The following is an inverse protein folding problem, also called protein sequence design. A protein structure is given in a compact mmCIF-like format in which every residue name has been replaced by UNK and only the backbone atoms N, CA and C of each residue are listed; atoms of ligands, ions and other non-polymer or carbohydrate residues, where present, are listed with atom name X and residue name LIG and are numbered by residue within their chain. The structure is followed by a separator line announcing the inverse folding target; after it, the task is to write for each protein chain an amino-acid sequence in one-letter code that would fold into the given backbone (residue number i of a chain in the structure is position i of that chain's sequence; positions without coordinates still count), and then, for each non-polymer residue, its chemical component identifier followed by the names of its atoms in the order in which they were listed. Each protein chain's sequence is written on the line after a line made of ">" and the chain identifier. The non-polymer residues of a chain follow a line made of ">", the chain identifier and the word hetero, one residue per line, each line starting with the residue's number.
data_IF_246558065176
#
_entry.id   IF_246558065176
#
_cell.length_a   1.000
_cell.length_b   1.000
_cell.length_c   1.000
_cell.angle_alpha   90.00
_cell.angle_beta   90.00
_cell.angle_gamma   90.00
#
_symmetry.space_group_name_H-M   'P 1'
#
loop_
_entity.id
_entity.type
_entity.pdbx_description
1 polymer ?
#
# COMPACT_ATOMS: atom_id res chain seq x y z
N UNK A 1 22.60 -20.23 -64.27
CA UNK A 1 21.88 -21.17 -63.69
C UNK A 1 23.29 -21.39 -62.55
N UNK A 2 23.07 -20.96 -61.13
CA UNK A 2 23.62 -20.93 -60.00
C UNK A 2 24.76 -21.30 -60.13
N UNK A 3 25.77 -20.74 -59.28
CA UNK A 3 26.34 -21.19 -57.91
C UNK A 3 27.33 -20.09 -57.24
N UNK A 4 27.26 -19.93 -55.70
CA UNK A 4 28.03 -19.55 -54.83
C UNK A 4 29.54 -19.91 -54.86
N UNK A 5 30.25 -19.08 -54.45
CA UNK A 5 31.19 -19.00 -53.17
C UNK A 5 31.87 -18.04 -52.91
N UNK A 6 32.27 -17.47 -51.72
CA UNK A 6 32.97 -17.40 -50.70
C UNK A 6 34.66 -16.12 -51.23
N UNK A 7 34.73 -15.43 -50.11
CA UNK A 7 35.88 -14.66 -49.55
C UNK A 7 36.49 -14.09 -50.10
N UNK A 8 36.79 -12.63 -49.60
CA UNK A 8 38.14 -11.84 -49.41
C UNK A 8 38.25 -11.30 -47.80
N UNK A 9 39.20 -11.34 -47.24
CA UNK A 9 39.98 -10.55 -46.09
C UNK A 9 40.36 -9.11 -46.72
N UNK A 10 39.92 -8.26 -45.82
CA UNK A 10 41.29 -7.15 -45.21
C UNK A 10 41.63 -6.83 -43.89
N UNK A 11 43.14 -6.83 -43.88
CA UNK A 11 42.98 -6.65 -42.29
C UNK A 11 44.15 -5.44 -42.72
N UNK A 12 44.35 -4.19 -41.59
CA UNK A 12 44.98 -3.23 -41.29
C UNK A 12 45.51 -2.37 -42.16
N UNK A 13 46.23 -0.67 -42.34
CA UNK A 13 47.24 -1.00 -41.03
C UNK A 13 46.69 0.94 -40.75
N UNK A 14 46.63 1.63 -39.52
CA UNK A 14 46.90 2.77 -38.69
C UNK A 14 46.56 4.29 -39.24
N UNK A 15 46.10 4.48 -38.12
CA UNK A 15 46.08 6.16 -37.81
C UNK A 15 46.03 6.74 -36.43
N UNK A 16 47.17 6.90 -35.60
CA UNK A 16 47.36 7.95 -34.46
C UNK A 16 46.38 7.51 -33.42
N UNK A 17 46.21 8.23 -31.82
CA UNK A 17 45.78 8.56 -30.94
C UNK A 17 46.24 10.49 -30.64
N UNK A 18 44.86 10.59 -29.67
CA UNK A 18 45.49 11.62 -28.85
C UNK A 18 44.62 11.67 -27.77
N UNK A 19 45.91 11.55 -26.48
CA UNK A 19 45.02 12.02 -25.04
C UNK A 19 45.20 13.29 -24.55
N UNK A 20 44.39 13.59 -24.34
CA UNK A 20 44.63 14.64 -22.98
C UNK A 20 43.97 14.13 -21.90
N UNK A 21 45.12 14.39 -20.51
CA UNK A 21 45.21 14.20 -19.50
C UNK A 21 44.73 15.47 -18.34
N UNK A 22 44.35 15.06 -17.41
CA UNK A 22 43.80 15.71 -16.47
C UNK A 22 43.30 14.92 -15.03
N UNK A 23 44.06 15.21 -13.94
CA UNK A 23 43.98 14.52 -12.16
C UNK A 23 43.19 15.69 -11.80
N UNK A 24 42.26 15.98 -11.00
CA UNK A 24 42.63 14.99 -9.75
C UNK A 24 40.93 15.08 -9.03
N UNK A 25 41.15 14.01 -7.99
CA UNK A 25 40.38 14.17 -6.95
C UNK A 25 39.05 14.37 -6.23
N UNK A 26 38.37 12.92 -5.20
CA UNK A 26 37.81 13.51 -4.28
C UNK A 26 36.49 13.18 -3.85
N UNK A 27 36.08 11.65 -3.74
CA UNK A 27 34.72 10.99 -3.46
C UNK A 27 33.54 11.77 -3.36
N UNK A 28 32.78 10.78 -3.61
CA UNK A 28 31.17 10.41 -3.02
C UNK A 28 30.23 9.37 -3.25
N UNK A 29 29.95 8.25 -3.04
CA UNK A 29 28.65 7.42 -2.68
C UNK A 29 28.19 7.56 -4.44
N UNK A 30 28.03 6.02 -4.68
CA UNK A 30 27.44 5.41 -5.56
C UNK A 30 26.03 5.25 -5.57
N UNK A 31 25.03 6.00 -5.75
CA UNK A 31 23.51 5.79 -5.55
C UNK A 31 23.03 5.16 -7.26
N UNK A 32 22.98 3.48 -7.27
CA UNK A 32 22.12 3.19 -8.47
C UNK A 32 20.53 3.65 -8.72
N UNK A 33 20.31 4.85 -9.34
CA UNK A 33 19.34 5.07 -9.66
C UNK A 33 19.07 4.03 -11.19
N UNK A 34 17.75 3.55 -10.94
CA UNK A 34 17.58 2.59 -12.03
C UNK A 34 17.42 3.39 -13.13
N UNK A 35 18.03 2.59 -14.37
CA UNK A 35 17.29 2.93 -15.87
C UNK A 35 15.95 2.67 -15.93
N UNK A 36 14.67 2.98 -16.16
CA UNK A 36 13.79 1.99 -16.36
C UNK A 36 13.44 2.61 -17.81
N UNK A 37 13.54 1.88 -18.83
CA UNK A 37 12.96 1.77 -20.24
C UNK A 37 11.86 1.07 -20.22
N UNK A 38 10.94 2.12 -20.28
CA UNK A 38 9.29 2.00 -20.50
C UNK A 38 9.03 1.87 -21.61
N UNK A 39 9.48 1.05 -22.69
CA UNK A 39 8.66 1.27 -24.09
C UNK A 39 7.11 0.80 -23.52
N UNK A 40 6.40 1.77 -24.11
CA UNK A 40 4.97 1.38 -23.82
C UNK A 40 4.44 1.88 -25.47
N UNK A 41 4.03 1.22 -26.31
CA UNK A 41 3.36 1.29 -27.46
C UNK A 41 2.00 1.14 -27.03
N UNK A 42 1.22 3.05 -27.78
CA UNK A 42 0.15 2.97 -27.69
C UNK A 42 -0.88 3.98 -29.05
N UNK A 43 -1.92 2.96 -29.48
CA UNK A 43 -2.37 3.41 -30.58
C UNK A 43 -2.92 5.08 -30.50
N UNK A 44 -2.43 6.05 -31.51
CA UNK A 44 -2.90 7.00 -31.46
C UNK A 44 -4.09 7.58 -31.71
N UNK A 45 -4.85 7.77 -31.16
CA UNK A 45 -6.31 8.69 -32.01
C UNK A 45 -5.84 9.19 -32.70
N UNK A 46 -5.96 9.23 -34.02
CA UNK A 46 -5.62 10.54 -35.35
C UNK A 46 -7.17 11.58 -35.51
N UNK A 47 -6.36 12.70 -35.10
CA UNK A 47 -7.34 13.71 -35.32
C UNK A 47 -6.82 14.15 -36.59
N UNK A 48 -8.06 14.15 -37.81
CA UNK A 48 -7.69 15.19 -39.07
C UNK A 48 -6.62 16.05 -38.82
N UNK A 49 -5.36 15.96 -40.28
CA UNK A 49 -4.65 17.31 -40.73
C UNK A 49 -5.45 18.20 -40.86
N UNK A 50 -5.40 19.97 -39.97
CA UNK A 50 -4.60 21.14 -41.10
C UNK A 50 -3.06 21.32 -41.02
N UNK A 51 -2.95 21.81 -42.32
CA UNK A 51 -1.70 22.45 -42.83
C UNK A 51 -1.51 23.89 -42.24
N UNK A 52 -0.97 24.20 -41.61
CA UNK A 52 -0.54 25.34 -41.17
C UNK A 52 0.88 25.52 -40.86
N UNK A 53 1.66 25.86 -41.84
CA UNK A 53 3.35 26.16 -41.37
C UNK A 53 3.44 27.07 -40.37
N UNK A 54 4.83 27.32 -39.84
CA UNK A 54 5.46 27.97 -38.19
C UNK A 54 5.57 26.97 -37.10
N UNK A 55 6.71 26.87 -37.06
CA UNK A 55 7.37 25.92 -36.16
C UNK A 55 7.07 25.82 -34.87
N UNK A 56 5.64 25.58 -34.05
CA UNK A 56 5.30 25.00 -32.61
C UNK A 56 5.66 23.62 -32.31
N UNK A 57 6.51 23.10 -32.43
CA UNK A 57 6.64 22.05 -31.44
C UNK A 57 5.98 21.57 -30.84
N UNK A 58 5.02 20.68 -30.38
CA UNK A 58 4.10 19.82 -29.79
C UNK A 58 5.03 19.11 -28.60
N UNK A 59 4.94 20.27 -27.59
CA UNK A 59 5.70 19.73 -26.71
C UNK A 59 4.69 18.36 -25.86
N UNK A 60 5.15 17.59 -26.32
CA UNK A 60 4.77 15.94 -25.50
C UNK A 60 6.01 15.42 -24.81
N UNK A 61 5.87 15.13 -23.34
CA UNK A 61 6.36 14.61 -22.40
C UNK A 61 5.60 13.23 -22.00
N UNK A 62 5.98 12.05 -21.16
CA UNK A 62 5.23 11.39 -20.43
C UNK A 62 4.80 11.77 -18.92
N UNK A 63 3.69 11.54 -18.91
CA UNK A 63 2.73 11.91 -17.30
C UNK A 63 3.36 10.97 -16.56
N UNK A 64 4.62 11.83 -15.74
CA UNK A 64 5.16 11.21 -14.56
C UNK A 64 4.93 11.82 -13.41
N UNK A 65 4.83 10.74 -12.23
CA UNK A 65 4.78 11.30 -11.07
C UNK A 65 5.99 12.56 -10.25
N UNK A 66 5.26 13.55 -10.38
CA UNK A 66 5.99 14.92 -9.71
C UNK A 66 5.77 15.58 -8.25
N UNK A 67 6.52 16.04 -7.56
CA UNK A 67 6.42 16.21 -6.02
C UNK A 67 5.68 17.99 -6.40
N UNK A 68 4.82 18.09 -5.39
CA UNK A 68 3.91 19.38 -5.29
C UNK A 68 4.50 20.58 -4.73
N UNK A 69 5.35 19.70 -3.75
CA UNK A 69 5.78 20.64 -3.12
C UNK A 69 4.95 20.90 -1.62
N UNK A 70 3.75 20.77 -1.17
CA UNK A 70 2.85 21.03 -0.39
C UNK A 70 2.40 19.26 0.18
N UNK A 71 2.99 18.67 0.00
CA UNK A 71 2.89 16.92 0.44
C UNK A 71 1.67 16.35 -0.33
N UNK A 72 1.79 16.50 -1.26
CA UNK A 72 0.61 15.99 -3.06
C UNK A 72 1.84 15.72 -3.71
N UNK A 73 1.72 14.24 -4.20
CA UNK A 73 2.29 14.22 -5.24
C UNK A 73 1.21 14.18 -6.70
N UNK A 74 1.51 15.34 -7.52
CA UNK A 74 0.90 14.92 -8.55
C UNK A 74 0.96 14.53 -9.56
N UNK A 75 0.64 14.48 -11.04
CA UNK A 75 1.51 13.82 -12.24
C UNK A 75 1.85 15.41 -13.10
N UNK A 76 2.41 15.25 -14.18
CA UNK A 76 3.12 16.12 -15.02
C UNK A 76 2.24 16.07 -16.13
N UNK A 77 1.93 17.47 -16.23
CA UNK A 77 0.97 17.58 -17.28
C UNK A 77 1.10 19.05 -18.23
N UNK A 78 0.69 19.27 -19.50
CA UNK A 78 0.79 20.48 -19.68
C UNK A 78 -0.16 20.94 -19.21
N UNK A 79 -0.03 22.65 -18.93
CA UNK A 79 -0.37 23.76 -18.01
C UNK A 79 -1.97 23.57 -18.71
N UNK A 80 -2.25 23.60 -20.13
CA UNK A 80 -3.87 23.58 -20.43
C UNK A 80 -4.45 22.21 -20.34
N UNK A 81 -3.44 21.57 -20.72
CA UNK A 81 -4.59 19.83 -20.19
C UNK A 81 -4.59 19.89 -18.62
N UNK A 82 -3.78 20.03 -17.62
CA UNK A 82 -4.47 20.26 -15.75
C UNK A 82 -5.67 20.85 -16.06
N UNK A 83 -5.47 21.84 -16.35
CA UNK A 83 -7.12 23.11 -15.97
C UNK A 83 -7.73 22.12 -17.41
N UNK A 84 -7.63 21.87 -18.10
CA UNK A 84 -8.81 21.14 -19.08
C UNK A 84 -9.36 19.68 -17.99
N UNK A 85 -8.50 19.32 -17.77
CA UNK A 85 -9.16 18.05 -16.33
C UNK A 85 -9.50 18.50 -14.94
N UNK A 86 -9.35 19.64 -14.82
CA UNK A 86 -10.01 19.70 -13.68
C UNK A 86 -8.89 20.07 -12.68
N UNK A 87 -7.83 19.82 -12.94
CA UNK A 87 -6.40 19.76 -12.18
C UNK A 87 -5.76 21.39 -11.02
N UNK A 88 -5.39 21.92 -10.39
CA UNK A 88 -4.40 22.50 -9.92
C UNK A 88 -3.14 22.19 -10.39
N UNK A 89 -2.54 23.01 -10.91
CA UNK A 89 -1.22 23.50 -11.60
C UNK A 89 -0.39 24.19 -9.95
N UNK A 90 -0.05 22.97 -9.12
CA UNK A 90 1.10 24.00 -8.13
C UNK A 90 2.58 23.74 -8.04
N UNK A 91 3.01 22.77 -9.05
CA UNK A 91 4.52 23.01 -9.36
C UNK A 91 4.92 22.96 -11.01
N UNK A 92 5.98 23.35 -10.90
CA UNK A 92 6.83 22.66 -12.50
C UNK A 92 7.24 21.57 -12.52
N UNK A 93 6.97 20.84 -13.95
CA UNK A 93 7.56 19.44 -14.08
C UNK A 93 8.39 19.57 -15.60
N UNK A 94 9.52 18.25 -16.35
CA UNK A 94 9.87 18.30 -16.99
C UNK A 94 10.34 19.39 -17.61
N UNK A 95 11.39 20.02 -16.70
CA UNK A 95 12.18 21.05 -17.13
C UNK A 95 11.64 22.42 -17.41
N UNK A 96 10.50 22.32 -16.97
CA UNK A 96 9.56 23.69 -16.50
C UNK A 96 8.63 23.68 -17.74
N UNK A 97 8.75 22.37 -18.45
CA UNK A 97 7.91 22.09 -19.83
C UNK A 97 6.51 22.01 -19.42
N UNK A 98 6.22 21.80 -17.93
CA UNK A 98 4.71 21.12 -17.58
C UNK A 98 4.49 21.30 -16.21
N UNK A 99 3.35 21.39 -15.81
CA UNK A 99 3.24 21.86 -14.47
C UNK A 99 2.78 20.50 -13.95
N UNK A 100 3.12 20.27 -12.43
CA UNK A 100 2.77 19.35 -11.45
C UNK A 100 1.36 19.12 -11.11
N UNK A 101 0.38 18.61 -12.03
CA UNK A 101 -1.05 18.84 -11.51
C UNK A 101 -1.74 17.98 -10.65
N UNK A 102 -2.23 18.67 -9.97
CA UNK A 102 -3.06 17.91 -8.14
C UNK A 102 -4.45 17.95 -8.79
N UNK A 103 -5.12 16.31 -8.95
CA UNK A 103 -6.48 16.07 -8.85
C UNK A 103 -6.86 16.00 -7.23
N UNK A 104 -7.62 16.71 -7.43
CA UNK A 104 -8.58 16.65 -5.84
C UNK A 104 -9.75 16.77 -5.99
N UNK A 105 -10.66 15.91 -5.08
CA UNK A 105 -11.74 15.84 -5.00
C UNK A 105 -12.58 15.52 -3.84
N UNK A 106 -13.78 15.62 -3.63
CA UNK A 106 -14.84 15.74 -2.27
C UNK A 106 -16.11 15.12 -2.12
N UNK A 107 -16.82 15.18 -1.40
CA UNK A 107 -18.08 14.34 -1.34
C UNK A 107 -18.90 15.17 -2.06
N UNK A 108 -20.03 14.01 -3.21
CA UNK A 108 -20.20 13.78 -4.53
C UNK A 108 -19.49 13.88 -5.73
N UNK A 109 -18.21 13.63 -5.24
CA UNK A 109 -17.50 13.87 -6.35
C UNK A 109 -16.88 12.55 -7.06
N UNK A 110 -16.40 12.45 -8.41
CA UNK A 110 -16.46 11.10 -9.17
C UNK A 110 -15.16 11.28 -9.83
N UNK A 111 -13.99 10.80 -10.02
CA UNK A 111 -12.67 10.47 -10.97
C UNK A 111 -12.71 8.99 -11.87
N UNK A 112 -12.44 9.17 -13.02
CA UNK A 112 -11.89 8.54 -13.78
C UNK A 112 -9.94 8.69 -13.87
N UNK A 113 -9.48 9.86 -13.70
CA UNK A 113 -8.07 10.16 -13.52
C UNK A 113 -7.61 9.19 -12.60
N UNK A 114 -6.25 8.74 -13.16
CA UNK A 114 -5.18 8.16 -12.16
C UNK A 114 -4.60 9.05 -11.09
N UNK A 115 -4.05 8.97 -9.94
CA UNK A 115 -3.28 9.79 -8.89
C UNK A 115 -4.29 10.61 -8.46
N UNK A 116 -5.67 10.42 -8.30
CA UNK A 116 -6.72 11.58 -7.73
C UNK A 116 -6.99 11.34 -6.31
N UNK A 117 -6.96 12.64 -5.67
CA UNK A 117 -7.59 12.82 -3.86
C UNK A 117 -8.62 13.02 -3.40
N UNK A 118 -9.15 11.83 -2.76
CA UNK A 118 -10.67 12.21 -2.01
C UNK A 118 -10.02 12.83 -0.46
N UNK A 119 -10.32 13.98 -0.56
CA UNK A 119 -10.23 14.84 0.81
C UNK A 119 -11.39 15.59 1.30
N UNK A 120 -11.76 15.79 2.43
CA UNK A 120 -12.52 16.21 3.41
C UNK A 120 -12.91 17.46 2.85
N UNK A 121 -13.76 17.65 3.07
CA UNK A 121 -14.63 19.09 2.95
C UNK A 121 -13.43 20.08 3.60
N UNK A 122 -13.00 21.12 3.07
CA UNK A 122 -12.14 22.06 3.84
C UNK A 122 -10.64 22.10 4.36
N UNK A 123 -9.98 20.54 3.91
CA UNK A 123 -9.21 19.94 3.91
C UNK A 123 -7.42 20.99 3.95
N UNK A 124 -7.14 21.06 4.77
CA UNK A 124 -6.83 20.08 5.79
C UNK A 124 -7.06 20.62 7.07
N UNK A 125 -8.26 21.59 7.26
CA UNK A 125 -9.51 21.76 8.51
C UNK A 125 -9.94 20.51 8.76
N UNK A 126 -10.37 20.25 10.20
CA UNK A 126 -10.84 19.58 10.69
C UNK A 126 -12.14 19.87 10.26
N UNK A 127 -13.34 18.55 9.63
CA UNK A 127 -14.52 18.52 8.74
C UNK A 127 -15.44 17.43 10.57
N UNK A 128 -16.50 18.84 10.63
CA UNK A 128 -17.66 18.64 11.55
C UNK A 128 -19.07 18.03 10.90
N UNK A 129 -19.45 18.32 10.23
CA UNK A 129 -20.41 17.85 9.43
C UNK A 129 -21.11 17.08 8.56
N UNK A 130 -21.97 17.09 7.93
CA UNK A 130 -22.18 15.71 7.20
C UNK A 130 -23.22 14.72 7.54
N UNK A 131 -23.93 14.07 7.01
CA UNK A 131 -24.50 12.22 6.98
C UNK A 131 -24.13 11.27 6.32
N UNK A 132 -23.14 12.08 5.34
CA UNK A 132 -22.56 11.37 4.58
C UNK A 132 -21.53 12.16 3.67
N UNK A 133 -20.65 11.50 3.23
CA UNK A 133 -19.55 11.64 2.02
C UNK A 133 -19.03 10.25 1.43
N UNK A 134 -19.81 10.58 -0.25
CA UNK A 134 -19.30 9.41 -1.31
C UNK A 134 -18.21 9.73 -1.99
N UNK A 135 -17.50 9.34 -2.52
CA UNK A 135 -16.47 9.77 -3.91
C UNK A 135 -16.20 8.07 -4.59
N UNK A 136 -16.68 8.63 -6.02
CA UNK A 136 -17.05 7.46 -6.93
C UNK A 136 -15.67 6.91 -7.99
N UNK A 137 -14.81 6.11 -7.62
CA UNK A 137 -14.00 5.69 -8.65
C UNK A 137 -14.64 5.15 -10.05
N UNK A 138 -14.41 6.07 -10.86
CA UNK A 138 -14.87 5.50 -12.53
C UNK A 138 -13.61 4.88 -13.06
N UNK A 139 -13.75 3.13 -13.22
CA UNK A 139 -12.50 2.49 -14.01
C UNK A 139 -12.25 3.13 -15.17
N UNK A 140 -10.76 3.25 -15.50
CA UNK A 140 -9.94 2.95 -16.50
C UNK A 140 -10.34 1.81 -17.13
N UNK A 141 -10.02 1.95 -18.81
CA UNK A 141 -10.02 0.62 -19.30
C UNK A 141 -9.01 -0.66 -18.98
N UNK A 142 -7.72 -0.31 -18.98
CA UNK A 142 -6.78 -0.69 -18.32
C UNK A 142 -6.62 -1.27 -16.96
N UNK A 143 -7.42 -0.77 -16.43
CA UNK A 143 -7.22 -0.74 -14.60
C UNK A 143 -8.15 -2.37 -14.44
N UNK A 144 -7.55 -3.25 -13.94
CA UNK A 144 -8.26 -4.12 -13.09
C UNK A 144 -8.06 -3.83 -11.82
N UNK A 145 -7.52 -2.81 -10.86
CA UNK A 145 -7.46 -2.74 -8.90
C UNK A 145 -7.60 -1.17 -8.92
N UNK A 146 -7.76 -0.81 -8.15
CA UNK A 146 -7.26 0.65 -7.58
C UNK A 146 -6.88 0.08 -5.93
N UNK A 147 -5.55 1.29 -5.61
CA UNK A 147 -5.21 1.09 -4.34
C UNK A 147 -5.60 2.50 -3.41
N UNK A 148 -5.95 2.42 -2.43
CA UNK A 148 -6.21 3.73 -1.97
C UNK A 148 -5.30 3.59 -0.99
N UNK A 149 -4.72 4.68 -0.71
CA UNK A 149 -3.76 5.24 0.21
C UNK A 149 -4.44 6.42 1.94
N UNK A 150 -4.60 5.72 2.33
CA UNK A 150 -4.89 6.47 3.57
C UNK A 150 -3.64 7.49 3.66
N UNK A 151 -3.07 8.95 3.45
CA UNK A 151 -2.37 9.45 4.31
C UNK A 151 -2.93 10.41 5.33
N UNK A 152 -4.00 10.62 5.18
CA UNK A 152 -4.82 10.91 6.73
C UNK A 152 -5.89 10.37 6.68
N UNK A 153 -6.22 9.47 7.76
CA UNK A 153 -7.99 9.18 8.01
C UNK A 153 -7.99 8.93 9.37
N UNK A 154 -8.38 9.80 9.97
CA UNK A 154 -9.33 9.91 11.14
C UNK A 154 -10.58 10.30 11.09
N UNK A 155 -10.98 8.94 11.54
CA UNK A 155 -12.59 9.22 12.23
C UNK A 155 -12.77 8.48 13.65
N UNK A 156 -14.05 8.98 14.02
CA UNK A 156 -14.43 8.45 15.99
C UNK A 156 -13.76 7.36 15.63
N UNK A 157 -13.97 7.00 16.84
CA UNK A 157 -13.27 5.54 17.58
C UNK A 157 -14.36 4.58 17.43
N UNK A 158 -14.45 2.91 17.29
CA UNK A 158 -15.23 2.17 17.29
C UNK A 158 -16.05 2.15 18.55
N UNK A 159 -17.04 1.55 18.79
CA UNK A 159 -17.71 1.16 20.58
C UNK A 159 -16.65 0.43 20.85
N UNK A 160 -17.35 0.03 22.27
CA UNK A 160 -16.93 -1.29 23.10
C UNK A 160 -16.59 -2.51 22.87
N UNK A 161 -17.42 -2.60 21.27
CA UNK A 161 -17.06 -4.45 20.57
C UNK A 161 -16.57 -4.07 19.49
N UNK A 162 -15.99 -2.63 19.11
CA UNK A 162 -14.97 -2.96 17.84
C UNK A 162 -15.50 -2.30 16.95
N UNK A 163 -17.22 -2.19 16.80
CA UNK A 163 -17.87 -2.13 15.79
C UNK A 163 -18.06 -0.38 15.66
N UNK A 164 -17.88 -0.11 14.50
CA UNK A 164 -17.62 1.23 13.37
C UNK A 164 -19.05 2.17 13.37
N UNK A 165 -19.94 2.51 14.55
CA UNK A 165 -21.65 3.25 14.88
C UNK A 165 -21.42 4.58 14.43
N UNK A 166 -20.32 5.38 15.14
CA UNK A 166 -20.57 6.62 15.00
C UNK A 166 -20.16 7.32 13.44
N UNK A 167 -19.24 6.55 12.84
CA UNK A 167 -18.30 7.09 11.87
C UNK A 167 -18.11 5.42 11.16
N UNK A 168 -17.92 5.42 9.87
CA UNK A 168 -17.65 4.05 9.26
C UNK A 168 -17.16 4.58 8.06
N UNK A 169 -15.59 4.13 7.18
CA UNK A 169 -15.26 4.38 5.58
C UNK A 169 -16.03 2.52 5.32
N UNK A 170 -16.58 2.84 4.06
CA UNK A 170 -17.04 1.43 3.63
C UNK A 170 -16.93 2.08 2.04
N UNK A 171 -16.14 0.64 1.46
CA UNK A 171 -16.20 0.65 -0.07
C UNK A 171 -17.03 -0.30 -0.68
N UNK A 172 -17.51 0.34 -1.60
CA UNK A 172 -18.40 -0.98 -2.36
C UNK A 172 -17.97 -0.84 -3.88
N UNK A 173 -19.01 -2.26 -4.62
CA UNK A 173 -18.91 -2.19 -5.90
C UNK A 173 -17.48 -2.60 -7.24
N UNK A 174 -16.07 -2.95 -5.76
CA UNK A 174 -15.54 -3.68 -6.26
C UNK A 174 -15.89 -5.16 -6.02
N UNK A 175 -14.35 -6.22 -6.55
CA UNK A 175 -14.87 -7.47 -6.56
C UNK A 175 -13.85 -8.01 -5.14
N UNK A 176 -13.53 -7.48 -4.24
CA UNK A 176 -12.87 -7.37 -3.52
C UNK A 176 -14.06 -7.07 -1.91
N UNK A 177 -13.79 -8.01 -0.65
CA UNK A 177 -14.53 -7.75 0.39
C UNK A 177 -13.53 -6.69 1.04
N UNK A 178 -14.58 -5.43 1.31
CA UNK A 178 -13.22 -4.65 1.98
C UNK A 178 -14.23 -4.46 3.48
N UNK A 179 -13.47 -4.52 4.57
CA UNK A 179 -14.77 -4.74 6.07
C UNK A 179 -14.38 -3.24 6.71
N UNK A 180 -16.08 -2.44 7.29
CA UNK A 180 -15.83 -1.36 7.52
C UNK A 180 -14.74 -0.84 8.40
N UNK A 181 -14.41 0.42 7.80
CA UNK A 181 -12.93 0.72 8.86
C UNK A 181 -13.53 2.29 9.60
N UNK A 182 -13.08 2.60 10.84
CA UNK A 182 -12.93 3.74 11.24
C UNK A 182 -11.90 3.99 11.94
N UNK A 183 -11.93 5.13 13.25
CA UNK A 183 -10.56 5.49 13.96
C UNK A 183 -9.42 5.71 13.39
N UNK A 184 -8.58 5.41 13.28
CA UNK A 184 -7.01 6.05 13.04
C UNK A 184 -6.72 5.28 11.86
N UNK A 185 -5.90 5.58 10.89
CA UNK A 185 -5.66 4.43 9.63
C UNK A 185 -4.76 5.34 8.79
N UNK A 186 -4.57 6.92 9.38
CA UNK A 186 -3.14 7.13 8.70
C UNK A 186 -2.09 6.45 8.22
N UNK A 187 -1.04 6.46 7.07
CA UNK A 187 -0.20 5.56 6.92
C UNK A 187 -0.55 4.11 6.22
N UNK A 188 -1.66 3.82 6.61
CA UNK A 188 -2.22 2.01 6.16
C UNK A 188 -2.70 2.64 4.48
N UNK A 189 -2.90 1.51 3.69
CA UNK A 189 -4.16 1.63 2.43
C UNK A 189 -4.05 0.24 2.23
N UNK A 190 -5.15 0.30 1.18
CA UNK A 190 -6.09 -1.08 0.83
C UNK A 190 -5.71 -1.52 -0.87
N UNK A 191 -5.97 -2.31 -1.22
CA UNK A 191 -6.17 -3.02 -2.53
C UNK A 191 -7.48 -3.36 -2.61
N UNK A 192 -8.83 -2.98 -3.88
CA UNK A 192 -9.66 -3.38 -4.27
C UNK A 192 -9.73 -3.69 -6.03
N UNK A 193 -10.09 -4.88 -5.83
CA UNK A 193 -10.63 -5.36 -7.37
C UNK A 193 -11.74 -5.11 -7.71
N UNK A 194 -11.41 -4.27 -9.58
CA UNK A 194 -12.67 -4.16 -10.36
C UNK A 194 -13.21 -5.19 -10.36
N UNK A 195 -14.92 -5.02 -10.25
CA UNK A 195 -15.79 -6.27 -11.02
C UNK A 195 -16.47 -6.28 -11.95
N UNK A 196 -15.49 -6.21 -13.05
CA UNK A 196 -15.98 -6.10 -14.45
C UNK A 196 -16.01 -4.38 -14.71
N UNK A 197 -16.88 -4.03 -15.17
CA UNK A 197 -16.50 -2.54 -15.54
C UNK A 197 -17.15 -1.54 -14.63
N UNK A 198 -17.85 -1.69 -13.19
CA UNK A 198 -17.99 -1.52 -12.39
C UNK A 198 -17.54 -0.15 -11.82
N UNK A 199 -18.27 0.54 -11.55
CA UNK A 199 -17.24 1.91 -10.59
C UNK A 199 -17.35 1.58 -9.00
N UNK A 200 -16.23 1.92 -8.81
CA UNK A 200 -15.74 1.69 -6.85
C UNK A 200 -16.15 3.05 -5.84
N UNK A 201 -16.97 2.82 -5.14
CA UNK A 201 -17.43 3.86 -4.85
C UNK A 201 -17.03 3.78 -2.96
N UNK A 202 -16.05 4.95 -2.73
CA UNK A 202 -16.26 5.16 -1.56
C UNK A 202 -16.70 6.22 -0.63
N UNK A 203 -17.02 5.29 0.56
CA UNK A 203 -18.65 6.40 1.71
C UNK A 203 -17.74 6.46 2.86
N UNK A 204 -17.78 7.57 2.83
CA UNK A 204 -17.29 8.03 4.44
C UNK A 204 -18.81 8.44 5.54
N UNK A 205 -19.63 7.68 6.40
CA UNK A 205 -20.62 8.15 6.83
C UNK A 205 -20.28 8.62 8.21
N UNK A 206 -21.02 9.96 8.69
CA UNK A 206 -20.56 10.66 9.92
C UNK A 206 -21.93 10.77 10.23
N UNK A 207 -22.13 10.20 11.40
CA UNK A 207 -23.10 10.40 12.68
C UNK A 207 -23.34 11.45 13.61
N UNK A 208 -22.14 12.16 14.05
CA UNK A 208 -21.65 12.98 14.83
C UNK A 208 -21.06 14.16 14.44
N UNK A 209 -21.69 15.00 15.06
CA UNK A 209 -20.90 16.39 14.82
C UNK A 209 -19.50 16.58 15.78
N UNK A 210 -19.51 16.01 16.66
CA UNK A 210 -18.54 16.55 17.77
C UNK A 210 -17.48 15.93 17.69
N UNK A 211 -17.51 15.60 16.96
CA UNK A 211 -15.88 14.21 16.36
C UNK A 211 -15.08 15.22 15.38
N UNK A 212 -13.38 15.81 15.69
CA UNK A 212 -13.04 16.80 14.50
C UNK A 212 -12.36 15.22 13.86
N UNK A 213 -12.95 15.31 12.36
CA UNK A 213 -12.52 14.71 11.52
C UNK A 213 -11.87 15.14 10.52
N UNK A 214 -10.50 14.29 9.98
CA UNK A 214 -9.78 14.47 8.50
C UNK A 214 -9.66 13.40 7.81
N UNK A 215 -9.42 13.24 6.28
CA UNK A 215 -9.39 12.34 5.72
C UNK A 215 -8.89 13.33 4.49
N UNK A 216 -7.37 12.07 4.15
CA UNK A 216 -6.64 12.65 2.27
C UNK A 216 -6.41 11.24 2.18
N UNK A 217 -7.22 10.77 0.98
CA UNK A 217 -6.91 9.58 0.76
C UNK A 217 -6.25 9.56 -1.01
N UNK A 218 -5.38 9.03 -1.64
CA UNK A 218 -4.89 8.96 -2.70
C UNK A 218 -5.22 7.30 -3.06
N UNK A 219 -5.51 8.02 -4.04
CA UNK A 219 -6.56 7.27 -5.59
C UNK A 219 -5.52 6.87 -6.46
N UNK A 220 -4.77 5.33 -6.72
CA UNK A 220 -4.30 4.77 -7.76
C UNK A 220 -4.92 3.75 -8.31
N UNK A 221 -5.40 3.80 -9.65
CA UNK A 221 -5.76 2.84 -10.61
C UNK A 221 -4.69 1.99 -11.14
N UNK A 222 -4.57 0.79 -11.08
CA UNK A 222 -3.42 -0.39 -11.52
C UNK A 222 -4.21 -1.17 -12.39
N UNK A 223 -2.94 -1.08 -13.50
CA UNK A 223 -3.23 -1.95 -14.78
C UNK A 223 -3.34 -3.12 -14.52
N UNK A 224 -3.98 -4.13 -15.54
CA UNK A 224 -4.23 -5.59 -15.44
C UNK A 224 -2.80 -6.02 -15.52
N UNK A 225 -1.96 -5.43 -16.42
CA UNK A 225 -0.88 -5.85 -16.82
C UNK A 225 0.10 -5.16 -16.54
N UNK A 226 0.19 -4.38 -14.98
CA UNK A 226 0.64 -4.16 -14.23
C UNK A 226 1.54 -5.76 -13.42
N UNK A 227 2.93 -5.75 -13.35
CA UNK A 227 3.70 -6.59 -12.76
C UNK A 227 3.87 -6.37 -11.31
N UNK A 228 3.44 -5.65 -10.62
CA UNK A 228 3.64 -5.10 -9.07
C UNK A 228 1.97 -5.04 -8.53
N UNK A 229 0.71 -5.39 -9.22
CA UNK A 229 -0.20 -5.54 -9.12
C UNK A 229 -0.42 -6.74 -8.09
N UNK A 230 -1.32 -6.30 -6.73
CA UNK A 230 -1.42 -6.53 -5.48
C UNK A 230 -2.37 -8.25 -5.92
N UNK A 231 -1.75 -9.64 -5.29
CA UNK A 231 -2.41 -11.00 -5.66
C UNK A 231 -4.06 -11.18 -5.33
N UNK A 232 -5.44 -11.64 -5.73
CA UNK A 232 -6.67 -11.76 -5.77
C UNK A 232 -6.34 -11.82 -3.78
N UNK A 233 -7.24 -11.61 -2.74
CA UNK A 233 -7.60 -11.66 -1.60
C UNK A 233 -6.68 -10.61 -0.72
N UNK A 234 -5.36 -10.36 -1.30
CA UNK A 234 -4.80 -9.49 -0.24
C UNK A 234 -5.60 -8.08 -0.23
N UNK A 235 -5.85 -7.73 0.59
CA UNK A 235 -6.15 -6.05 1.05
C UNK A 235 -5.18 -5.15 1.45
N UNK A 236 -3.95 -5.41 1.81
CA UNK A 236 -2.85 -5.05 2.09
C UNK A 236 -1.85 -5.87 1.54
N UNK A 237 -1.24 -5.47 0.41
CA UNK A 237 -0.10 -5.58 0.14
C UNK A 237 1.48 -4.85 0.31
N UNK A 238 2.37 -5.28 0.52
CA UNK A 238 3.87 -4.92 0.70
C UNK A 238 4.90 -5.57 0.15
N UNK A 239 5.82 -4.46 -0.41
CA UNK A 239 6.82 -5.07 -1.26
C UNK A 239 8.16 -4.47 -0.78
N UNK A 240 8.43 -4.46 0.48
CA UNK A 240 9.32 -4.21 0.84
C UNK A 240 10.23 -6.07 1.65
N UNK A 241 11.49 -5.95 1.75
CA UNK A 241 12.26 -6.70 2.43
C UNK A 241 11.77 -6.46 3.62
N UNK A 242 11.59 -5.68 4.37
CA UNK A 242 10.74 -5.58 6.00
C UNK A 242 10.21 -4.47 6.08
N UNK A 243 9.36 -4.55 7.06
CA UNK A 243 8.22 -3.77 7.75
C UNK A 243 7.22 -3.73 8.79
N UNK A 244 6.73 -3.00 9.04
CA UNK A 244 5.42 -3.67 10.24
C UNK A 244 4.15 -3.39 8.79
N UNK A 245 3.71 -4.22 9.55
CA UNK A 245 2.10 -4.34 9.66
C UNK A 245 1.03 -3.58 10.88
N UNK A 246 0.23 -3.48 10.59
CA UNK A 246 -0.66 -3.02 12.15
C UNK A 246 -2.35 -2.99 11.60
N UNK A 247 -2.70 -3.55 12.10
CA UNK A 247 -4.11 -3.97 12.05
C UNK A 247 -4.96 -2.46 12.15
N UNK A 248 -6.28 -2.42 11.87
CA UNK A 248 -6.82 -1.10 11.11
C UNK A 248 -7.18 -0.47 12.47
N UNK A 249 -7.10 0.68 12.65
CA UNK A 249 -7.20 1.11 14.29
C UNK A 249 -6.25 1.09 15.11
N UNK A 250 -5.18 0.58 14.48
CA UNK A 250 -4.14 0.47 15.93
C UNK A 250 -3.99 1.65 16.62
N UNK A 251 -3.34 2.50 16.00
CA UNK A 251 -3.20 4.15 16.47
C UNK A 251 -2.05 4.09 17.09
N UNK A 252 -1.71 4.87 18.09
CA UNK A 252 -0.26 5.47 18.34
C UNK A 252 -0.77 5.66 20.19
N UNK A 253 -1.88 5.58 20.74
CA UNK A 253 -1.92 6.25 22.00
C UNK A 253 -1.58 4.76 23.33
N UNK A 254 -1.25 5.06 24.42
CA UNK A 254 -0.99 4.31 25.41
C UNK A 254 -1.77 3.66 26.53
N UNK A 255 -2.77 4.56 26.28
CA UNK A 255 -4.11 4.63 27.67
C UNK A 255 -5.21 4.49 26.75
N UNK A 256 -6.09 2.95 26.80
CA UNK A 256 -7.04 2.54 26.38
C UNK A 256 -8.14 2.55 27.10
N UNK A 257 -9.28 2.86 26.93
CA UNK A 257 -9.85 3.30 27.41
C UNK A 257 -11.32 2.66 26.44
N UNK A 258 -11.71 1.36 26.48
CA UNK A 258 -12.29 0.69 25.17
C UNK A 258 -11.14 -0.22 24.55
N UNK A 259 -11.30 -0.99 23.58
CA UNK A 259 -11.06 -1.71 22.69
C UNK A 259 -10.83 -0.71 21.23
N UNK A 260 -9.25 -0.89 20.57
CA UNK A 260 -9.58 -0.36 19.22
C UNK A 260 -9.29 -1.31 18.01
N UNK A 261 -9.29 -2.83 18.83
CA UNK A 261 -9.28 -3.92 17.82
C UNK A 261 -11.08 -3.70 17.15
N UNK A 262 -10.99 -3.50 16.03
CA UNK A 262 -12.13 -3.27 15.27
C UNK A 262 -12.50 -5.27 15.31
N UNK A 263 -14.13 -4.64 14.85
CA UNK A 263 -14.76 -6.51 15.27
C UNK A 263 -15.35 -6.83 13.47
N UNK A 264 -15.19 -8.03 13.33
CA UNK A 264 -15.25 -8.80 12.26
C UNK A 264 -14.73 -8.78 11.39
N UNK A 265 -13.48 -8.55 10.95
CA UNK A 265 -12.33 -8.51 10.24
C UNK A 265 -12.44 -10.26 9.85
N UNK A 266 -11.71 -10.00 8.57
CA UNK A 266 -11.43 -10.89 7.83
C UNK A 266 -10.65 -10.38 6.78
N UNK A 267 -9.69 -10.23 6.53
CA UNK A 267 -8.74 -10.02 5.73
C UNK A 267 -6.77 -10.59 5.66
N UNK A 268 -6.85 -10.48 4.32
CA UNK A 268 -5.28 -11.07 4.04
C UNK A 268 -4.25 -9.86 3.55
N UNK A 269 -3.41 -9.86 4.51
CA UNK A 269 -2.07 -9.01 4.78
C UNK A 269 -1.01 -9.90 3.97
N UNK A 270 -0.61 -9.83 2.68
CA UNK A 270 0.07 -10.23 1.97
C UNK A 270 1.41 -9.23 1.58
N UNK A 271 2.90 -9.73 1.41
CA UNK A 271 4.07 -9.26 0.85
C UNK A 271 4.61 -9.64 -0.44
N UNK A 272 5.59 -9.16 -0.84
CA UNK A 272 5.70 -9.53 -2.34
C UNK A 272 7.16 -10.45 -2.40
N UNK A 273 7.47 -11.65 -2.79
CA UNK A 273 8.40 -11.92 -2.47
C UNK A 273 9.47 -11.48 -3.70
N UNK A 274 10.74 -10.89 -2.53
CA UNK A 274 11.92 -10.59 -3.25
C UNK A 274 12.92 -11.97 -3.91
N UNK A 275 12.75 -11.50 -4.98
CA UNK A 275 14.41 -12.63 -5.67
C UNK A 275 15.48 -12.97 -4.73
N UNK A 276 15.60 -14.27 -4.44
CA UNK A 276 16.81 -14.62 -3.39
C UNK A 276 16.21 -14.98 -2.17
N UNK A 277 15.06 -14.65 -1.86
CA UNK A 277 14.41 -15.05 -0.33
C UNK A 277 13.47 -15.87 -0.21
N UNK A 278 13.12 -16.86 0.57
CA UNK A 278 12.41 -18.34 0.86
C UNK A 278 11.71 -18.60 2.25
N UNK A 279 11.97 -17.46 3.00
CA UNK A 279 10.87 -17.32 4.30
C UNK A 279 10.51 -16.25 4.17
N UNK A 280 9.50 -15.83 5.52
CA UNK A 280 9.26 -14.43 5.85
C UNK A 280 9.36 -14.98 7.47
N UNK A 281 9.87 -14.00 8.45
CA UNK A 281 9.72 -13.85 9.97
C UNK A 281 8.76 -12.89 10.25
N UNK A 282 7.93 -13.19 11.26
CA UNK A 282 7.26 -12.10 12.13
C UNK A 282 7.13 -12.24 13.16
N UNK A 283 7.85 -11.11 13.55
CA UNK A 283 7.74 -10.68 15.12
C UNK A 283 7.01 -9.44 15.63
N UNK A 284 6.59 -9.39 16.82
CA UNK A 284 5.88 -8.10 17.59
C UNK A 284 6.89 -6.84 17.26
N UNK A 285 6.00 -6.35 16.83
CA UNK A 285 6.68 -4.53 16.80
C UNK A 285 7.54 -4.41 18.49
N UNK A 286 8.61 -3.34 18.86
CA UNK A 286 8.74 -2.81 19.84
C UNK A 286 7.60 -2.18 20.89
N UNK A 287 6.37 -2.25 20.35
CA UNK A 287 5.28 -1.55 21.16
C UNK A 287 5.21 -2.37 22.35
N UNK A 288 4.98 -2.26 23.73
CA UNK A 288 4.70 -3.33 24.56
C UNK A 288 3.26 -3.89 24.26
N UNK A 289 2.34 -2.98 23.77
CA UNK A 289 0.71 -3.19 23.14
C UNK A 289 0.94 -3.92 21.91
N UNK A 290 2.04 -3.90 21.17
CA UNK A 290 2.45 -4.36 19.80
C UNK A 290 1.45 -5.84 19.30
N UNK A 291 0.89 -6.70 20.05
CA UNK A 291 -0.08 -7.90 20.04
C UNK A 291 -0.71 -7.65 21.16
N UNK A 292 -2.46 -7.33 20.99
CA UNK A 292 -3.46 -7.54 22.03
C UNK A 292 -4.79 -7.93 20.99
N UNK A 293 -5.20 -9.14 21.26
CA UNK A 293 -5.91 -9.60 19.93
C UNK A 293 -6.60 -10.28 20.27
N UNK A 294 -6.85 -11.05 21.79
CA UNK A 294 -7.91 -11.64 22.90
C UNK A 294 -7.82 -11.50 23.94
N UNK A 295 -8.18 -11.96 24.66
CA UNK A 295 -8.08 -11.46 26.23
C UNK A 295 -8.46 -10.01 26.69
N UNK A 296 -8.38 -10.04 28.10
CA UNK A 296 -8.36 -8.82 29.28
C UNK A 296 -6.79 -8.11 28.68
N UNK A 297 -6.53 -7.52 28.26
CA UNK A 297 -5.05 -6.81 28.40
C UNK A 297 -5.33 -6.12 29.72
N UNK A 298 -6.18 -5.30 30.09
CA UNK A 298 -5.55 -4.60 31.71
C UNK A 298 -5.69 -5.68 32.43
N UNK A 299 -5.90 -6.84 32.53
CA UNK A 299 -5.51 -7.72 33.85
C UNK A 299 -3.64 -7.95 33.63
N UNK A 300 -3.85 -8.51 31.90
CA UNK A 300 -2.47 -8.93 32.39
C UNK A 300 -1.46 -7.55 32.78
N UNK A 301 -2.05 -6.59 32.04
CA UNK A 301 -1.30 -5.09 32.83
C UNK A 301 -0.72 -5.27 34.05
N UNK A 302 -1.27 -5.96 34.91
CA UNK A 302 -1.52 -5.97 36.72
C UNK A 302 -0.05 -7.15 36.88
N UNK A 303 -0.24 -8.17 35.86
CA UNK A 303 0.84 -9.22 36.16
C UNK A 303 2.41 -9.32 35.31
N UNK A 304 2.44 -7.41 34.45
CA UNK A 304 3.69 -7.46 33.68
C UNK A 304 3.68 -8.66 32.36
N UNK A 305 2.94 -9.39 31.89
CA UNK A 305 3.21 -9.98 31.07
C UNK A 305 2.62 -9.48 29.30
N UNK A 306 2.34 -8.04 29.20
CA UNK A 306 2.16 -7.95 28.06
C UNK A 306 3.49 -7.73 27.18
N UNK A 307 3.08 -8.08 26.17
CA UNK A 307 3.99 -8.58 24.69
C UNK A 307 5.59 -9.01 25.41
N UNK A 308 4.92 -10.04 26.20
CA UNK A 308 5.66 -11.11 26.48
C UNK A 308 5.41 -12.52 25.23
N UNK A 309 5.96 -13.54 25.56
CA UNK A 309 5.98 -14.54 24.65
C UNK A 309 5.02 -15.36 25.81
N UNK A 310 5.29 -15.40 27.45
CA UNK A 310 4.16 -15.35 28.43
C UNK A 310 3.13 -15.65 28.25
N UNK A 311 2.36 -14.12 27.60
CA UNK A 311 1.00 -13.82 27.39
C UNK A 311 0.11 -14.16 26.15
N UNK A 312 1.67 -14.50 25.09
CA UNK A 312 1.31 -15.39 24.28
C UNK A 312 0.24 -16.70 24.01
N UNK A 313 -0.76 -16.64 23.25
CA UNK A 313 -1.98 -18.29 23.11
C UNK A 313 -1.57 -18.17 21.91
N UNK A 314 -2.03 -19.65 20.95
CA UNK A 314 -1.59 -20.25 19.67
C UNK A 314 -3.27 -21.41 19.74
N UNK A 315 -3.49 -21.68 18.89
CA UNK A 315 -3.70 -23.13 18.13
C UNK A 315 -5.52 -23.04 19.01
N UNK A 316 -5.41 -23.89 19.46
CA UNK A 316 -6.83 -23.96 20.19
C UNK A 316 -7.72 -22.74 20.80
N UNK A 317 -6.76 -22.45 21.95
CA UNK A 317 -6.79 -21.04 22.72
C UNK A 317 -7.48 -19.89 22.16
N UNK A 318 -7.28 -20.22 20.89
CA UNK A 318 -7.64 -18.87 19.88
C UNK A 318 -8.75 -19.23 19.21
N UNK A 319 -10.06 -19.12 19.64
CA UNK A 319 -11.31 -19.13 19.13
C UNK A 319 -12.02 -18.27 18.42
N UNK A 320 -11.76 -16.90 19.41
CA UNK A 320 -12.44 -15.89 18.70
C UNK A 320 -11.57 -14.92 17.03
N UNK A 321 -10.54 -14.28 18.05
CA UNK A 321 -9.88 -13.55 17.57
C UNK A 321 -8.56 -13.82 17.36
N UNK A 322 -7.94 -13.81 15.85
CA UNK A 322 -6.34 -14.19 15.95
C UNK A 322 -5.74 -13.68 14.43
N UNK A 323 -4.51 -13.83 14.77
CA UNK A 323 -3.91 -14.11 13.19
C UNK A 323 -3.65 -15.36 12.69
N UNK A 324 -3.38 -15.25 11.48
CA UNK A 324 -3.24 -16.74 10.82
C UNK A 324 -2.02 -16.65 9.85
N UNK A 325 -0.82 -17.76 10.40
CA UNK A 325 0.23 -17.79 9.91
C UNK A 325 0.40 -18.81 9.54
N UNK A 326 0.56 -19.54 8.08
CA UNK A 326 0.38 -20.82 7.71
C UNK A 326 2.41 -21.16 7.67
N UNK A 327 2.34 -22.60 8.11
CA UNK A 327 2.92 -23.41 8.83
C UNK A 327 4.91 -23.24 9.54
N UNK A 328 4.26 -22.08 10.64
CA UNK A 328 5.25 -21.24 11.36
C UNK A 328 6.38 -22.23 12.06
N UNK A 329 7.45 -21.62 12.03
CA UNK A 329 8.49 -22.57 12.90
C UNK A 329 8.69 -21.37 13.66
N UNK A 330 9.01 -21.39 15.13
CA UNK A 330 9.44 -21.12 16.19
C UNK A 330 10.75 -20.61 15.97
N UNK A 331 11.35 -19.13 15.91
CA UNK A 331 12.36 -18.91 15.11
C UNK A 331 13.54 -19.01 16.38
N UNK A 332 13.32 -19.14 17.86
CA UNK A 332 14.18 -19.46 19.08
C UNK A 332 14.81 -20.56 18.89
N UNK A 333 14.07 -21.77 18.39
CA UNK A 333 14.73 -23.02 18.34
C UNK A 333 14.59 -23.99 16.93
N UNK A 334 14.03 -23.18 16.08
CA UNK A 334 13.86 -23.56 14.94
C UNK A 334 12.55 -25.03 14.73
N UNK A 335 11.60 -24.71 15.89
CA UNK A 335 10.38 -25.74 15.82
C UNK A 335 9.09 -25.79 14.84
N UNK A 336 8.85 -26.61 14.30
CA UNK A 336 7.73 -26.15 13.88
C UNK A 336 6.34 -26.55 14.06
N UNK A 337 5.29 -25.60 14.44
CA UNK A 337 4.26 -25.11 15.44
C UNK A 337 2.77 -26.09 14.91
N UNK A 338 2.44 -26.61 15.13
CA UNK A 338 1.22 -27.56 14.90
C UNK A 338 -0.09 -26.76 15.01
N UNK A 339 0.09 -25.31 15.17
CA UNK A 339 -0.75 -24.90 14.96
C UNK A 339 -0.49 -23.25 13.29
N UNK A 340 -1.58 -23.22 12.94
CA UNK A 340 -1.33 -21.62 12.28
C UNK A 340 -1.69 -20.22 13.25
N UNK A 341 -2.44 -20.55 14.28
CA UNK A 341 -3.55 -19.69 14.92
C UNK A 341 -2.58 -18.65 15.95
N UNK A 342 -2.42 -17.82 16.02
CA UNK A 342 -1.66 -16.90 17.11
C UNK A 342 -2.77 -15.60 17.78
N UNK A 343 -2.99 -15.58 18.73
CA UNK A 343 -3.77 -14.39 19.56
C UNK A 343 -3.15 -14.26 20.93
N UNK A 344 -3.91 -13.20 21.95
CA UNK A 344 -3.29 -13.06 23.25
C UNK A 344 -2.92 -11.67 23.31
N UNK A 345 -1.78 -11.62 24.61
CA UNK A 345 -1.34 -10.36 25.01
C UNK A 345 0.32 -10.48 24.70
N UNK A 346 0.51 -11.16 24.04
CA UNK A 346 2.00 -11.49 23.08
C UNK A 346 1.96 -12.36 22.05
N UNK A 347 3.29 -11.93 21.56
CA UNK A 347 3.50 -12.67 19.81
C UNK A 347 4.63 -13.39 19.99
N UNK A 348 5.35 -14.62 19.55
CA UNK A 348 6.56 -15.36 19.39
C UNK A 348 6.73 -15.18 18.43
N UNK A 349 7.93 -15.08 17.87
CA UNK A 349 8.60 -14.63 16.74
C UNK A 349 8.76 -16.37 15.58
N UNK A 350 7.96 -16.02 14.94
CA UNK A 350 7.92 -17.20 14.11
C UNK A 350 8.65 -16.90 12.15
N UNK A 351 8.55 -17.77 11.71
CA UNK A 351 9.47 -17.96 10.41
C UNK A 351 8.11 -18.97 9.66
N UNK A 352 7.72 -18.50 8.57
CA UNK A 352 7.10 -19.42 7.41
C UNK A 352 7.83 -19.49 6.45
N UNK A 353 7.54 -20.19 6.10
CA UNK A 353 8.51 -20.63 4.44
C UNK A 353 7.43 -20.99 3.47
N UNK A 354 6.06 -21.22 3.79
CA UNK A 354 4.82 -20.72 3.10
C UNK A 354 4.56 -19.80 1.99
N UNK A 355 4.19 -20.45 0.86
CA UNK A 355 3.71 -19.35 -0.44
C UNK A 355 2.24 -19.08 -1.03
N UNK A 356 2.07 -18.15 -0.90
CA UNK A 356 2.85 -16.81 -0.96
C UNK A 356 2.81 -16.65 0.70
N UNK A 357 3.66 -15.40 0.78
CA UNK A 357 3.84 -14.68 2.08
C UNK A 357 2.42 -14.12 2.68
N UNK A 358 2.13 -14.80 3.90
CA UNK A 358 0.52 -14.08 3.78
C UNK A 358 0.27 -14.52 5.86
N UNK A 359 -0.61 -13.36 6.09
CA UNK A 359 -0.87 -12.85 7.39
C UNK A 359 -2.66 -12.87 7.27
N UNK A 360 -3.27 -13.85 7.79
CA UNK A 360 -4.63 -13.55 7.63
C UNK A 360 -5.34 -12.78 9.15
N UNK A 361 -5.87 -12.09 8.93
CA UNK A 361 -6.70 -11.20 10.05
C UNK A 361 -8.03 -11.89 9.99
N UNK A 362 -8.63 -12.12 11.40
CA UNK A 362 -9.98 -13.09 11.91
C UNK A 362 -10.36 -12.41 12.90
N UNK A 363 -10.92 -11.40 12.94
CA UNK A 363 -12.14 -10.63 14.62
C UNK A 363 -13.67 -11.46 14.04
N UNK A 364 -14.36 -11.74 15.05
CA UNK A 364 -15.22 -12.05 15.15
C UNK A 364 -16.23 -10.64 15.64
N UNK A 365 -17.61 -10.91 15.87
CA UNK A 365 -18.51 -9.49 16.19
C UNK A 365 -18.76 -9.08 17.94
N UNK A 366 -17.92 -10.21 19.03
CA UNK A 366 -18.18 -10.33 20.40
C UNK A 366 -17.08 -9.92 21.16
N UNK A 367 -17.26 -9.05 21.40
CA UNK A 367 -16.23 -8.98 22.56
C UNK A 367 -16.52 -8.47 24.21
N UNK A 368 -17.12 -9.02 24.58
CA UNK A 368 -17.46 -9.53 25.91
C UNK A 368 -16.44 -9.58 26.85
N UNK A 369 -15.70 -10.20 26.62
CA UNK A 369 -14.34 -10.25 27.46
C UNK A 369 -13.07 -10.18 26.80
N UNK A 370 -13.25 -9.16 25.66
CA UNK A 370 -11.73 -8.90 24.93
C UNK A 370 -11.78 -7.39 25.34
N UNK A 371 -11.29 -6.91 26.28
CA UNK A 371 -11.13 -5.55 26.65
C UNK A 371 -9.71 -5.35 26.64
N UNK A 372 -9.79 -3.84 26.48
CA UNK A 372 -8.32 -3.17 26.45
C UNK A 372 -7.13 -3.32 24.87
N UNK A 373 -7.49 -4.36 23.88
CA UNK A 373 -7.42 -5.02 23.06
C UNK A 373 -7.07 -3.66 21.76
N UNK A 374 -5.71 -3.68 21.45
CA UNK A 374 -5.51 -2.92 20.64
C UNK A 374 -5.13 -2.94 19.21
N UNK A 375 -5.25 -4.20 19.07
CA UNK A 375 -4.89 -5.54 18.01
C UNK A 375 -3.86 -5.50 17.48
N UNK A 376 -2.62 -4.96 16.35
CA UNK A 376 -1.23 -5.78 16.33
C UNK A 376 -0.90 -4.90 15.69
N UNK A 377 0.42 -4.84 15.76
CA UNK A 377 1.57 -4.24 15.04
C UNK A 377 2.63 -5.90 15.02
N UNK A 378 2.84 -5.99 13.84
CA UNK A 378 3.53 -7.09 13.85
C UNK A 378 5.05 -6.16 13.15
N UNK A 379 6.43 -7.02 13.03
CA UNK A 379 7.45 -6.40 11.86
C UNK A 379 7.47 -8.31 11.47
N UNK A 380 7.77 -7.49 10.16
CA UNK A 380 8.40 -8.55 8.88
C UNK A 380 9.70 -7.96 8.55
N UNK A 381 10.25 -9.52 7.96
CA UNK A 381 11.38 -9.42 7.35
C UNK A 381 11.51 -10.40 6.79
N UNK A 382 12.06 -10.46 5.48
CA UNK A 382 12.21 -11.52 4.65
C UNK A 382 13.46 -11.94 4.71
N UNK A 383 13.38 -13.63 4.48
CA UNK A 383 14.60 -14.70 4.87
C UNK A 383 15.06 -14.87 3.82
N UNK A 384 16.66 -14.59 3.72
CA UNK A 384 17.58 -15.43 2.65
C UNK A 384 17.33 -16.99 2.77
N UNK A 385 17.30 -16.93 1.01
CA UNK A 385 17.16 -18.57 0.82
C UNK A 385 18.61 -19.07 1.61
N UNK A 386 18.37 -20.38 2.53
CA UNK A 386 19.74 -21.01 2.40
C UNK A 386 20.29 -21.64 1.24
N UNK A 387 21.41 -22.06 0.86
CA UNK A 387 21.96 -22.57 0.37
C UNK A 387 21.56 -24.40 -0.04
N UNK A 388 21.48 -24.27 1.75
CA UNK A 388 21.01 -25.71 2.02
C UNK A 388 19.47 -26.16 0.60
N UNK A 389 18.51 -25.38 0.63
CA UNK A 389 17.42 -25.43 -0.09
C UNK A 389 17.51 -25.56 -1.91
N UNK A 390 18.88 -25.05 -1.84
CA UNK A 390 18.69 -24.83 -3.58
C UNK A 390 20.02 -25.98 -3.87
N UNK A 391 20.45 -27.41 -3.21
CA UNK A 391 21.35 -28.03 -3.20
C UNK A 391 20.49 -29.56 -3.18
N UNK A 392 19.73 -29.68 -2.07
CA UNK A 392 19.40 -30.52 -1.63
C UNK A 392 20.31 -31.43 -0.58
N UNK A 393 19.60 -32.14 0.87
CA UNK A 393 20.72 -33.10 1.23
C UNK A 393 20.42 -34.14 0.97
#
# INVERSE_FOLDING_TARGET
>A
MISTRLQFSLGFLVGAFFVFSGSDSGGNNVILGRNSVISSNRTSRQFPFFPVFWGVGLVRFLNDECDAGNGFVGTCYTRKECNYLGGSNIAYCANHAGACCVFQETCGGSSDLNNTYFVSPGFPSTYTGGSSCVFTIVKQEDACQVRLDFLTLNLAQPNSNGTCNTDALVVTGGASIVPVLCGENSGQHIYVDFNGNTSITVSIFVRSSTVSRSWNIRVRQINCNCPWRAPAGCLQWYESLSGTVRSFNYGSSSVLNGTRQLANMNYGVCVAMAPGYCGIEWSQSSDTYGFSVTGDTFTAVGDGTVGTTSASLTGDDCTTDFVVIPAPILESNNTPLNTDRFCGNGFPTVISYSKQFVLTVVTNGNEVNDTGNRGFSLSFSQVLCDGSLLFGK
#
